data_IF_726691930477
#
_entry.id   IF_726691930477
#
_cell.length_a   1.000
_cell.length_b   1.000
_cell.length_c   1.000
_cell.angle_alpha   90.00
_cell.angle_beta   90.00
_cell.angle_gamma   90.00
#
_symmetry.space_group_name_H-M   'P 1'
#
loop_
_entity.id
_entity.type
_entity.pdbx_description
1 polymer ?
#
# COMPACT_ATOMS: atom_id res chain seq x y z
N UNK A 1 51.78 8.62 0.00
CA UNK A 1 51.08 8.64 1.52
C UNK A 1 49.73 7.58 0.60
N UNK A 2 49.48 6.58 1.65
CA UNK A 2 48.24 5.79 1.37
C UNK A 2 47.05 6.46 2.35
N UNK A 3 45.96 6.54 1.46
CA UNK A 3 45.12 7.72 1.54
C UNK A 3 43.83 6.82 1.94
N UNK A 4 42.82 6.92 2.89
CA UNK A 4 42.26 5.93 3.43
C UNK A 4 40.84 7.02 2.83
N UNK A 5 40.04 6.43 1.73
CA UNK A 5 38.67 7.31 1.26
C UNK A 5 37.20 6.47 1.62
N UNK A 6 36.58 7.56 2.02
CA UNK A 6 34.72 6.47 2.60
C UNK A 6 34.25 6.82 0.99
N UNK A 7 34.13 5.78 0.55
CA UNK A 7 33.27 5.88 -0.93
C UNK A 7 31.73 5.26 -0.23
N UNK A 8 30.82 6.01 -0.92
CA UNK A 8 29.42 5.21 -0.59
C UNK A 8 29.44 3.82 -2.16
N UNK A 9 28.56 3.12 -1.44
CA UNK A 9 28.70 1.87 -2.54
C UNK A 9 27.34 1.47 -2.46
N UNK A 10 27.25 0.77 -3.77
CA UNK A 10 25.89 0.44 -3.44
C UNK A 10 25.03 -1.02 -2.74
N UNK A 11 23.97 -0.81 -2.46
CA UNK A 11 23.63 -1.97 -1.40
C UNK A 11 23.28 -3.19 -1.97
N UNK A 12 22.84 -3.22 -3.36
CA UNK A 12 22.97 -4.44 -4.13
C UNK A 12 24.15 -5.49 -4.70
N UNK A 13 24.48 -4.30 -5.38
CA UNK A 13 25.88 -4.78 -5.81
C UNK A 13 27.12 -4.96 -5.37
N UNK A 14 27.11 -3.98 -4.39
CA UNK A 14 28.63 -3.83 -3.17
C UNK A 14 29.73 -3.01 -4.01
N UNK A 15 29.29 -2.54 -5.03
CA UNK A 15 30.09 -1.88 -6.09
C UNK A 15 30.56 -0.03 -5.35
N UNK A 16 31.63 0.59 -5.80
CA UNK A 16 31.38 1.85 -5.54
C UNK A 16 30.40 2.81 -6.32
N UNK A 17 29.67 3.68 -5.94
CA UNK A 17 29.08 4.44 -6.49
C UNK A 17 29.38 6.09 -7.00
N UNK A 18 29.44 6.89 -8.50
CA UNK A 18 29.45 7.76 -8.16
C UNK A 18 28.49 9.05 -8.53
N UNK A 19 28.45 10.11 -7.82
CA UNK A 19 27.27 11.25 -7.77
C UNK A 19 27.90 11.91 -9.13
N UNK A 20 26.68 11.62 -10.16
CA UNK A 20 27.11 12.64 -11.61
C UNK A 20 25.99 13.63 -11.72
N UNK A 21 26.19 14.54 -12.06
CA UNK A 21 24.98 15.87 -12.72
C UNK A 21 24.57 15.27 -13.89
N UNK A 22 22.87 14.82 -13.88
CA UNK A 22 22.46 14.30 -15.18
C UNK A 22 21.16 15.28 -15.43
N UNK A 23 20.78 15.34 -16.58
CA UNK A 23 19.59 15.88 -16.83
C UNK A 23 18.55 15.01 -16.71
N UNK A 24 17.15 15.22 -16.18
CA UNK A 24 15.95 14.15 -15.71
C UNK A 24 14.96 14.82 -15.45
N UNK A 25 13.99 14.61 -16.08
CA UNK A 25 12.54 15.05 -15.77
C UNK A 25 11.96 15.18 -14.18
N UNK A 26 11.52 16.60 -13.75
CA UNK A 26 10.81 16.47 -12.50
C UNK A 26 9.72 17.01 -12.25
N UNK A 27 8.75 16.22 -11.45
CA UNK A 27 7.45 17.16 -11.17
C UNK A 27 7.58 17.58 -10.05
N UNK A 28 6.96 18.84 -10.29
CA UNK A 28 7.21 19.99 -9.00
C UNK A 28 6.33 19.46 -8.33
N UNK A 29 7.07 19.40 -6.94
CA UNK A 29 5.99 19.46 -5.55
C UNK A 29 6.59 19.93 -4.14
N UNK A 30 7.54 21.19 -4.15
CA UNK A 30 7.82 22.09 -3.05
C UNK A 30 6.84 22.97 -3.19
N UNK A 31 5.74 23.60 -3.92
CA UNK A 31 5.13 24.21 -4.09
C UNK A 31 3.80 23.82 -3.90
N UNK A 32 3.48 22.83 -3.77
CA UNK A 32 2.48 21.59 -3.26
C UNK A 32 2.39 21.57 -1.66
N UNK A 33 3.65 21.43 -1.18
CA UNK A 33 3.72 20.38 0.32
C UNK A 33 2.11 21.19 1.27
N UNK A 34 2.73 22.36 1.13
CA UNK A 34 1.01 22.89 2.20
C UNK A 34 -0.40 22.76 1.75
N UNK A 35 -0.65 22.32 0.27
CA UNK A 35 -1.68 21.61 0.37
C UNK A 35 -1.87 20.46 0.62
N UNK A 36 -0.98 19.72 0.58
CA UNK A 36 -0.59 17.74 0.78
C UNK A 36 -0.48 18.04 2.40
N UNK A 37 -0.08 18.88 3.11
CA UNK A 37 -0.74 19.06 4.43
C UNK A 37 -2.01 18.85 4.89
N UNK A 38 -2.35 20.17 4.21
CA UNK A 38 -4.20 20.04 4.53
C UNK A 38 -4.97 18.93 4.01
N UNK A 39 -4.62 18.83 2.94
CA UNK A 39 -5.49 17.19 2.14
C UNK A 39 -4.68 15.81 2.97
N UNK A 40 -4.01 15.91 3.52
CA UNK A 40 -3.51 14.99 4.45
C UNK A 40 -4.12 15.17 6.21
N UNK A 41 -4.08 15.97 6.66
CA UNK A 41 -5.18 16.29 7.85
C UNK A 41 -6.17 16.05 7.71
N UNK A 42 -6.96 15.64 6.43
CA UNK A 42 -8.58 15.32 6.25
C UNK A 42 -9.01 13.71 6.43
N UNK A 43 -7.50 12.81 6.13
CA UNK A 43 -7.67 11.94 6.19
C UNK A 43 -7.37 11.05 7.21
N UNK A 44 -7.78 9.94 7.43
CA UNK A 44 -8.09 8.84 8.56
C UNK A 44 -7.23 8.15 9.06
N UNK A 45 -6.06 7.91 9.61
CA UNK A 45 -5.29 7.17 9.50
C UNK A 45 -5.63 5.99 10.51
N UNK A 46 -5.58 4.90 10.26
CA UNK A 46 -5.98 3.52 11.10
C UNK A 46 -4.64 2.88 11.01
N UNK A 47 -4.10 2.78 12.37
CA UNK A 47 -3.80 3.43 13.87
C UNK A 47 -3.73 5.53 13.27
N UNK A 48 -4.10 5.93 14.41
CA UNK A 48 -3.91 7.53 13.62
C UNK A 48 -2.39 7.58 13.65
N UNK A 49 -1.41 7.08 14.98
CA UNK A 49 -0.16 7.33 15.01
C UNK A 49 0.84 7.43 13.56
N UNK A 50 0.49 6.75 12.47
CA UNK A 50 0.49 6.81 11.47
C UNK A 50 1.04 7.88 10.44
N UNK A 51 -0.52 8.89 10.84
CA UNK A 51 -0.53 10.07 10.12
C UNK A 51 0.79 10.92 10.20
N UNK A 52 1.67 10.35 11.53
CA UNK A 52 2.65 11.57 11.17
C UNK A 52 3.81 10.87 10.66
N UNK A 53 4.06 10.03 10.02
CA UNK A 53 5.11 9.63 8.93
C UNK A 53 4.65 10.52 7.99
N UNK A 54 3.33 10.68 7.27
CA UNK A 54 3.25 11.12 6.05
C UNK A 54 3.44 12.73 6.88
N UNK A 55 3.18 13.19 7.75
CA UNK A 55 3.61 14.76 7.81
C UNK A 55 5.19 15.16 8.61
N UNK A 56 5.80 14.34 8.79
CA UNK A 56 7.26 14.40 8.74
C UNK A 56 7.71 14.06 7.50
N UNK A 57 7.30 13.24 6.45
CA UNK A 57 7.70 12.90 5.06
C UNK A 57 7.79 14.23 4.62
N UNK A 58 6.46 14.63 4.72
CA UNK A 58 5.84 16.51 3.87
C UNK A 58 6.79 17.51 4.25
N UNK A 59 7.28 17.38 5.42
CA UNK A 59 8.40 18.70 6.27
C UNK A 59 9.55 18.17 5.78
N UNK A 60 10.18 17.16 5.28
CA UNK A 60 11.13 16.84 5.04
C UNK A 60 11.92 17.42 3.29
N UNK A 61 10.51 17.54 2.58
CA UNK A 61 10.60 17.48 1.14
C UNK A 61 11.20 18.79 1.12
N UNK A 62 12.49 18.85 0.34
CA UNK A 62 13.28 20.29 0.14
C UNK A 62 13.70 19.77 -1.55
N UNK A 63 13.50 18.92 -2.58
CA UNK A 63 13.55 18.92 -3.43
C UNK A 63 12.38 18.56 -4.65
N UNK A 64 12.74 18.80 -5.85
CA UNK A 64 11.13 17.95 -6.93
C UNK A 64 11.11 16.96 -7.01
N UNK A 65 10.31 15.54 -7.24
CA UNK A 65 10.45 14.62 -7.44
C UNK A 65 11.47 13.99 -8.84
N UNK A 66 11.83 13.39 -8.49
CA UNK A 66 13.09 13.08 -10.14
C UNK A 66 11.85 11.91 -10.89
N UNK A 67 11.12 12.02 -12.02
CA UNK A 67 10.17 10.82 -12.34
C UNK A 67 10.52 10.04 -13.50
N UNK A 68 11.86 10.80 -14.01
CA UNK A 68 12.85 9.98 -14.93
C UNK A 68 13.54 8.86 -14.94
N UNK A 69 14.10 7.47 -15.53
CA UNK A 69 14.56 6.44 -14.82
C UNK A 69 15.38 6.11 -16.56
N UNK A 70 16.82 5.88 -16.37
CA UNK A 70 17.47 5.36 -17.41
C UNK A 70 17.91 3.52 -17.47
N UNK A 71 16.60 3.17 -17.24
CA UNK A 71 16.27 1.46 -16.94
C UNK A 71 15.37 1.42 -18.06
N UNK A 72 15.49 0.17 -18.87
CA UNK A 72 14.46 -0.27 -19.53
C UNK A 72 13.29 -1.06 -18.83
N UNK A 73 12.66 -0.14 -17.58
CA UNK A 73 11.67 -0.95 -16.92
C UNK A 73 11.34 0.13 -16.79
N UNK A 74 9.76 -0.01 -16.80
CA UNK A 74 8.43 0.69 -16.42
C UNK A 74 7.95 1.66 -18.00
N UNK A 75 6.63 2.71 -17.90
CA UNK A 75 6.27 3.28 -18.76
C UNK A 75 7.13 4.26 -19.27
N UNK A 76 7.22 4.19 -20.54
CA UNK A 76 8.12 5.19 -21.25
C UNK A 76 7.40 6.57 -20.92
N UNK A 77 7.56 7.24 -21.26
CA UNK A 77 7.85 8.42 -21.10
C UNK A 77 7.29 9.36 -22.56
N UNK A 78 6.08 9.80 -22.74
CA UNK A 78 5.73 9.90 -23.98
C UNK A 78 5.80 11.33 -24.89
N UNK A 79 7.27 11.59 -25.06
CA UNK A 79 8.12 13.17 -25.52
C UNK A 79 8.75 12.91 -26.68
N UNK A 80 8.57 13.70 -27.73
CA UNK A 80 9.70 13.43 -28.99
C UNK A 80 10.12 15.13 -28.54
N UNK A 81 11.62 15.08 -28.94
CA UNK A 81 12.43 16.30 -29.04
C UNK A 81 12.34 16.58 -30.69
N UNK A 82 12.19 18.07 -31.12
CA UNK A 82 12.89 18.28 -32.50
C UNK A 82 13.90 17.90 -32.91
N UNK A 83 14.26 17.51 -33.97
CA UNK A 83 15.96 17.33 -33.96
C UNK A 83 16.79 19.04 -34.65
N UNK A 84 16.23 19.96 -34.88
CA UNK A 84 16.57 21.13 -35.06
C UNK A 84 16.48 21.84 -34.07
N UNK A 85 15.93 22.33 -33.20
CA UNK A 85 15.66 23.07 -32.54
C UNK A 85 15.65 22.61 -30.92
N UNK A 86 15.28 21.53 -30.92
CA UNK A 86 14.95 20.41 -29.38
C UNK A 86 14.06 20.57 -28.61
N UNK A 87 12.77 21.45 -29.44
CA UNK A 87 11.39 21.66 -28.39
C UNK A 87 10.76 20.64 -28.06
N UNK A 88 10.55 20.13 -26.85
CA UNK A 88 9.60 18.72 -26.62
C UNK A 88 8.26 19.09 -27.30
N UNK A 89 7.62 17.59 -27.97
CA UNK A 89 6.17 17.43 -27.88
C UNK A 89 5.49 16.20 -27.12
N UNK A 90 4.51 16.53 -26.68
CA UNK A 90 3.74 15.67 -26.10
C UNK A 90 2.56 15.53 -26.81
N UNK A 91 2.20 14.39 -27.27
CA UNK A 91 1.16 14.10 -28.21
C UNK A 91 -0.09 13.68 -27.61
N UNK A 92 -0.73 13.64 -28.31
CA UNK A 92 -2.41 14.05 -27.52
C UNK A 92 -2.91 12.44 -26.98
N UNK A 93 -3.42 12.70 -25.71
CA UNK A 93 -3.67 11.56 -24.71
C UNK A 93 -4.24 10.89 -25.09
N UNK A 94 -4.80 8.89 -24.77
CA UNK A 94 -5.62 7.93 -25.11
C UNK A 94 -5.09 7.15 -25.81
N UNK A 95 -3.75 6.73 -25.58
CA UNK A 95 -3.10 5.56 -26.50
C UNK A 95 -1.43 5.34 -25.82
N UNK A 96 -1.18 4.10 -25.49
CA UNK A 96 0.32 4.13 -25.15
C UNK A 96 1.07 4.47 -26.31
N UNK A 97 2.01 5.24 -26.04
CA UNK A 97 3.44 5.39 -26.86
C UNK A 97 4.66 4.65 -26.50
N UNK A 98 5.56 4.63 -27.71
CA UNK A 98 6.80 4.17 -27.62
C UNK A 98 7.66 5.04 -27.86
N UNK A 99 8.09 5.89 -27.99
CA UNK A 99 9.03 7.56 -28.79
C UNK A 99 9.95 6.40 -29.27
N UNK A 100 10.90 6.20 -28.40
CA UNK A 100 11.95 5.53 -28.90
C UNK A 100 12.22 4.34 -30.30
N UNK A 101 10.70 3.92 -30.04
CA UNK A 101 10.47 2.54 -31.58
C UNK A 101 9.19 2.99 -32.48
N UNK A 102 8.58 4.62 -31.91
CA UNK A 102 7.83 4.63 -32.80
C UNK A 102 7.91 6.10 -33.72
N UNK A 103 7.39 6.03 -34.48
CA UNK A 103 7.49 7.55 -35.51
C UNK A 103 6.81 8.22 -34.69
N UNK A 104 7.20 9.69 -34.60
CA UNK A 104 6.27 10.28 -34.16
C UNK A 104 5.10 11.19 -34.32
N UNK A 105 3.73 11.33 -33.63
CA UNK A 105 2.79 11.02 -34.38
C UNK A 105 2.10 12.39 -35.07
N UNK A 106 2.98 13.86 -33.74
CA UNK A 106 3.16 15.06 -34.34
C UNK A 106 3.80 15.38 -35.62
N UNK A 107 3.53 15.99 -36.72
CA UNK A 107 3.87 16.03 -38.67
C UNK A 107 4.57 17.52 -38.71
N UNK A 108 4.88 18.39 -37.75
CA UNK A 108 5.29 19.65 -37.80
C UNK A 108 5.65 20.13 -36.21
N UNK A 109 7.33 20.68 -36.35
CA UNK A 109 7.53 21.14 -35.15
C UNK A 109 6.35 22.57 -34.53
N UNK A 110 6.13 22.71 -33.69
CA UNK A 110 5.69 24.25 -33.51
C UNK A 110 6.17 25.44 -33.27
N UNK A 111 7.61 25.26 -33.54
CA UNK A 111 8.58 26.17 -33.39
C UNK A 111 9.10 26.68 -34.30
N UNK A 112 9.74 25.29 -35.17
CA UNK A 112 10.77 25.91 -36.43
C UNK A 112 10.37 24.86 -37.45
N UNK A 113 8.57 24.29 -37.50
CA UNK A 113 8.43 23.79 -38.58
C UNK A 113 8.83 22.49 -39.34
N UNK A 114 9.67 22.19 -38.32
CA UNK A 114 10.70 20.93 -39.07
C UNK A 114 9.80 19.96 -38.68
N UNK A 115 9.79 18.52 -39.34
CA UNK A 115 9.37 17.50 -39.21
C UNK A 115 9.74 16.15 -38.84
N UNK A 116 11.13 16.44 -38.74
CA UNK A 116 12.32 15.48 -38.20
C UNK A 116 12.23 15.09 -36.52
N UNK A 117 12.34 14.39 -35.58
CA UNK A 117 11.82 13.86 -34.83
C UNK A 117 12.89 12.81 -33.87
N UNK A 118 13.15 12.80 -32.85
CA UNK A 118 13.58 11.95 -31.96
C UNK A 118 13.19 11.58 -30.49
N UNK A 119 12.62 10.38 -30.70
CA UNK A 119 11.65 10.08 -29.16
C UNK A 119 12.50 9.86 -27.81
N UNK A 120 11.89 10.18 -27.12
CA UNK A 120 12.25 9.52 -25.35
C UNK A 120 12.98 7.92 -25.49
N UNK A 121 13.62 8.15 -24.67
CA UNK A 121 14.32 6.34 -24.71
C UNK A 121 14.64 6.53 -23.31
N UNK A 122 13.68 7.64 -22.16
CA UNK A 122 13.85 7.44 -21.06
C UNK A 122 12.45 6.67 -20.11
N UNK A 123 11.93 6.22 -19.16
CA UNK A 123 11.19 5.82 -18.41
C UNK A 123 10.86 6.56 -17.66
N UNK A 124 9.23 6.50 -17.01
CA UNK A 124 9.05 6.98 -15.76
C UNK A 124 9.73 5.83 -14.54
N UNK A 125 9.44 6.72 -13.07
CA UNK A 125 9.47 5.95 -12.23
C UNK A 125 8.79 4.98 -11.68
N UNK A 126 8.34 3.96 -11.44
CA UNK A 126 7.36 2.76 -11.61
C UNK A 126 6.18 3.18 -9.94
N UNK A 127 6.77 4.74 -9.26
CA UNK A 127 5.85 5.24 -8.49
C UNK A 127 4.94 6.25 -9.36
N UNK A 128 5.16 6.27 -10.49
CA UNK A 128 4.38 7.16 -11.65
C UNK A 128 2.80 6.66 -12.00
N UNK A 129 3.27 5.34 -12.32
CA UNK A 129 2.09 4.22 -12.65
C UNK A 129 1.44 3.76 -11.56
N UNK A 130 1.82 3.40 -10.23
CA UNK A 130 1.47 3.35 -8.94
C UNK A 130 0.39 4.09 -8.39
N UNK A 131 0.73 5.11 -8.74
CA UNK A 131 0.25 6.44 -8.12
C UNK A 131 -1.19 7.00 -8.48
N UNK A 132 -0.90 6.85 -9.98
CA UNK A 132 -2.58 6.53 -10.48
C UNK A 132 -3.40 5.70 -10.03
N UNK A 133 -3.53 4.78 -9.35
CA UNK A 133 -4.17 3.41 -9.29
C UNK A 133 -5.38 3.78 -8.94
N UNK A 134 -6.07 4.68 -7.71
CA UNK A 134 -7.07 5.44 -7.54
C UNK A 134 -7.94 5.51 -8.92
N UNK A 135 -7.45 6.32 -9.92
CA UNK A 135 -7.79 6.63 -10.99
C UNK A 135 -8.13 6.00 -12.08
N UNK A 136 -7.13 4.94 -12.29
CA UNK A 136 -7.45 3.54 -12.79
C UNK A 136 -8.73 2.89 -12.83
N UNK A 137 -8.96 2.51 -11.47
CA UNK A 137 -9.65 1.87 -10.95
C UNK A 137 -11.11 2.24 -10.89
N UNK A 138 -11.41 3.80 -10.56
CA UNK A 138 -12.55 4.52 -10.71
C UNK A 138 -12.76 4.87 -12.26
N UNK A 139 -12.27 4.44 -13.04
CA UNK A 139 -11.98 4.63 -14.45
C UNK A 139 -12.27 6.00 -14.92
N UNK A 140 -11.18 6.83 -14.27
CA UNK A 140 -10.93 8.78 -14.79
C UNK A 140 -10.99 8.94 -15.89
N UNK A 141 -11.37 9.71 -16.89
CA UNK A 141 -11.20 10.64 -17.77
C UNK A 141 -12.41 9.09 -19.48
N UNK A 142 -12.22 7.95 -18.42
CA UNK A 142 -12.82 7.03 -19.49
C UNK A 142 -14.96 6.09 -19.14
N UNK A 143 -15.48 6.87 -17.98
CA UNK A 143 -16.40 6.46 -17.47
C UNK A 143 -16.94 7.84 -16.42
N UNK A 144 -17.54 8.76 -16.85
CA UNK A 144 -17.97 9.57 -15.79
C UNK A 144 -19.03 9.38 -14.53
N UNK A 145 -19.60 8.66 -15.29
CA UNK A 145 -20.85 7.75 -14.09
C UNK A 145 -20.48 7.24 -13.52
N UNK A 146 -19.25 6.23 -13.87
CA UNK A 146 -18.86 5.29 -12.64
C UNK A 146 -17.38 6.05 -11.88
N UNK A 147 -17.02 7.19 -11.96
CA UNK A 147 -15.66 7.68 -11.85
C UNK A 147 -16.86 8.64 -10.29
N UNK A 148 -17.61 9.45 -10.42
CA UNK A 148 -18.41 10.24 -9.74
C UNK A 148 -18.92 9.16 -8.36
N UNK A 149 -19.58 7.80 -8.64
CA UNK A 149 -20.05 7.07 -7.81
C UNK A 149 -18.85 6.42 -6.74
N UNK A 150 -17.37 6.33 -7.08
CA UNK A 150 -16.83 5.29 -6.63
C UNK A 150 -15.51 6.33 -6.14
N UNK A 151 -15.46 7.75 -6.72
CA UNK A 151 -14.40 7.98 -6.45
C UNK A 151 -14.72 9.43 -5.56
N UNK A 152 -13.98 9.94 -4.51
CA UNK A 152 -12.47 9.12 -3.66
C UNK A 152 -13.55 7.65 -3.02
N UNK A 153 -11.98 7.02 -2.90
CA UNK A 153 -12.89 5.34 -2.47
C UNK A 153 -12.57 5.48 -1.18
N UNK A 154 -13.10 4.81 -0.22
CA UNK A 154 -13.74 4.77 1.39
C UNK A 154 -12.03 4.56 2.26
N UNK A 155 -11.40 3.49 1.71
CA UNK A 155 -10.19 3.15 2.47
C UNK A 155 -8.90 2.49 1.07
N UNK A 156 -7.70 2.81 1.92
CA UNK A 156 -6.69 2.53 0.86
C UNK A 156 -5.61 1.97 2.50
N UNK A 157 -5.70 0.38 1.81
CA UNK A 157 -5.19 -0.34 2.77
C UNK A 157 -3.45 -0.42 2.31
N UNK A 158 -2.37 0.07 3.15
CA UNK A 158 -1.20 -0.12 2.54
C UNK A 158 0.07 -0.62 4.36
N UNK A 159 1.33 -0.99 3.78
CA UNK A 159 2.53 -1.01 4.78
C UNK A 159 2.82 0.31 5.14
N UNK A 160 3.43 0.34 5.98
CA UNK A 160 4.17 1.90 6.92
C UNK A 160 5.48 2.40 5.87
N UNK A 161 6.07 1.55 5.25
CA UNK A 161 7.28 1.90 4.23
C UNK A 161 7.22 2.39 3.29
N UNK A 162 5.59 2.28 2.49
CA UNK A 162 5.52 2.82 1.01
C UNK A 162 4.33 4.73 1.40
N UNK A 163 4.15 4.69 2.87
CA UNK A 163 3.12 5.98 3.00
C UNK A 163 4.40 7.53 2.42
N UNK A 164 5.70 6.92 2.72
CA UNK A 164 6.74 8.21 1.88
C UNK A 164 6.61 8.34 0.33
N UNK A 165 6.42 6.88 -0.35
CA UNK A 165 6.28 7.08 -2.06
C UNK A 165 4.80 6.62 -2.15
N UNK A 166 4.40 5.43 -2.19
CA UNK A 166 2.94 5.31 -2.75
C UNK A 166 1.83 6.35 -1.86
N UNK A 167 1.85 6.02 -0.86
CA UNK A 167 0.45 6.81 -0.73
C UNK A 167 0.50 8.24 -0.81
N UNK A 168 1.78 8.93 -0.84
CA UNK A 168 2.57 10.02 -0.49
C UNK A 168 2.17 10.80 -2.58
N UNK A 169 2.77 9.88 -3.10
CA UNK A 169 2.42 10.26 -4.54
C UNK A 169 1.20 9.91 -5.49
N UNK A 170 0.46 9.18 -4.89
CA UNK A 170 -0.96 8.79 -5.29
C UNK A 170 -1.15 10.53 -4.59
N UNK A 171 -1.36 10.71 -3.67
CA UNK A 171 -2.31 11.97 -2.83
C UNK A 171 -2.16 13.12 -3.58
N UNK A 172 -0.66 13.13 -4.09
CA UNK A 172 -0.09 14.18 -4.61
C UNK A 172 -0.76 14.34 -6.21
N UNK A 173 -0.97 13.20 -6.90
CA UNK A 173 -1.37 13.41 -8.48
C UNK A 173 -2.67 12.98 -8.61
N UNK A 174 -3.35 12.51 -7.95
CA UNK A 174 -4.96 12.74 -7.86
C UNK A 174 -5.32 13.90 -7.43
N UNK A 175 -4.74 14.27 -6.40
CA UNK A 175 -5.48 15.99 -5.89
C UNK A 175 -5.06 16.96 -7.35
N UNK A 176 -4.58 16.91 -7.76
CA UNK A 176 -3.34 18.13 -8.97
C UNK A 176 -4.04 17.54 -9.89
N UNK A 177 -4.70 16.10 -10.34
CA UNK A 177 -5.41 16.07 -11.31
C UNK A 177 -7.42 15.99 -11.00
N UNK A 178 -7.81 16.26 -10.06
CA UNK A 178 -8.97 15.99 -9.47
C UNK A 178 -9.78 17.45 -8.72
N UNK A 179 -8.53 17.67 -8.21
CA UNK A 179 -9.04 18.42 -6.83
C UNK A 179 -9.49 17.93 -5.61
N UNK A 180 -9.46 16.56 -5.77
CA UNK A 180 -10.25 15.98 -4.44
C UNK A 180 -8.69 14.62 -4.20
N UNK A 181 -9.19 14.49 -3.02
CA UNK A 181 -8.11 13.23 -2.35
C UNK A 181 -8.68 12.18 -2.82
N UNK A 182 -7.71 11.06 -3.05
CA UNK A 182 -8.16 9.56 -3.93
C UNK A 182 -9.01 8.66 -2.27
N UNK A 183 -8.69 9.06 -1.21
CA UNK A 183 -9.68 8.15 -0.49
C UNK A 183 -9.62 8.99 1.22
N UNK A 184 -10.89 8.32 1.27
CA UNK A 184 -11.17 9.15 3.02
C UNK A 184 -10.21 8.04 4.37
N UNK A 185 -10.09 7.44 3.65
CA UNK A 185 -9.23 6.30 5.25
C UNK A 185 -8.13 5.34 4.76
N UNK A 186 -6.77 5.78 5.16
CA UNK A 186 -5.67 5.06 5.29
C UNK A 186 -5.21 3.85 6.48
N UNK A 187 -5.14 2.66 5.62
CA UNK A 187 -5.13 1.47 6.92
C UNK A 187 -4.03 1.30 6.33
N UNK A 188 -2.53 1.53 7.97
CA UNK A 188 -1.16 1.27 7.91
C UNK A 188 -0.90 -0.20 8.80
N UNK A 189 -0.48 -0.68 8.08
CA UNK A 189 0.27 -1.78 8.83
C UNK A 189 1.62 -1.57 9.00
N UNK A 190 2.35 -2.10 9.87
CA UNK A 190 3.58 -2.68 10.64
C UNK A 190 4.26 -3.36 9.36
N UNK A 191 4.98 -4.03 9.68
CA UNK A 191 6.00 -4.84 9.16
C UNK A 191 6.34 -6.35 9.61
N UNK A 192 5.75 -7.22 8.28
CA UNK A 192 6.41 -8.66 8.77
C UNK A 192 7.79 -8.94 9.34
N UNK A 193 8.15 -9.20 10.28
CA UNK A 193 10.11 -9.77 10.87
C UNK A 193 9.54 -11.23 10.94
N UNK A 194 11.55 -11.81 10.40
CA UNK A 194 11.65 -12.90 11.15
C UNK A 194 11.78 -13.21 12.44
N UNK A 195 11.98 -14.56 12.78
CA UNK A 195 11.94 -15.06 13.97
C UNK A 195 13.17 -13.95 15.21
N UNK A 196 14.24 -14.32 13.94
CA UNK A 196 15.10 -12.73 14.46
C UNK A 196 15.14 -11.50 15.08
N UNK A 197 13.66 -10.86 14.11
CA UNK A 197 13.71 -10.08 14.22
C UNK A 197 13.88 -8.80 13.17
N UNK A 198 13.83 -9.26 12.44
CA UNK A 198 14.96 -8.45 11.19
C UNK A 198 13.28 -8.28 10.12
N UNK A 199 13.44 -7.48 9.57
CA UNK A 199 12.23 -7.17 8.60
C UNK A 199 12.24 -8.29 7.12
N UNK A 200 11.34 -8.76 6.95
CA UNK A 200 11.47 -10.15 5.81
C UNK A 200 11.47 -9.30 4.68
N UNK A 201 12.72 -9.67 3.87
CA UNK A 201 12.37 -9.50 1.89
C UNK A 201 13.25 -10.18 1.45
N UNK A 202 12.66 -10.56 0.13
CA UNK A 202 13.24 -11.86 -0.85
C UNK A 202 14.36 -11.61 -1.26
N UNK A 203 14.86 -9.84 -0.87
CA UNK A 203 16.22 -9.61 -1.58
C UNK A 203 17.36 -10.21 -0.01
N UNK A 204 16.65 -10.84 1.02
CA UNK A 204 17.17 -11.27 1.97
C UNK A 204 17.37 -12.46 1.98
N UNK A 205 16.37 -13.27 1.56
CA UNK A 205 16.07 -14.72 1.45
C UNK A 205 15.47 -15.22 2.82
N UNK A 206 14.70 -14.25 3.79
CA UNK A 206 14.10 -14.33 4.81
C UNK A 206 13.02 -14.11 4.89
N UNK A 207 12.19 -14.14 3.40
CA UNK A 207 10.62 -13.94 3.51
C UNK A 207 9.87 -15.18 3.84
N UNK A 208 9.25 -15.24 4.34
CA UNK A 208 8.08 -16.69 4.33
C UNK A 208 6.67 -16.76 3.18
N UNK A 209 6.81 -17.80 2.66
CA UNK A 209 5.51 -17.74 1.19
C UNK A 209 4.75 -18.22 2.19
N UNK A 210 3.73 -17.15 1.58
CA UNK A 210 2.17 -17.91 2.58
C UNK A 210 1.59 -19.02 1.86
N UNK A 211 2.06 -19.32 0.54
CA UNK A 211 1.13 -20.50 -0.12
C UNK A 211 1.88 -22.07 0.58
N UNK A 212 2.76 -22.34 0.66
CA UNK A 212 3.16 -23.57 1.27
C UNK A 212 2.77 -23.90 2.85
N UNK A 213 2.60 -22.64 3.68
CA UNK A 213 1.98 -22.31 4.74
C UNK A 213 0.60 -22.67 4.64
N UNK A 214 -0.27 -22.25 4.31
CA UNK A 214 -1.48 -22.70 3.95
C UNK A 214 -1.81 -23.63 3.32
N UNK A 215 -1.01 -24.56 2.52
CA UNK A 215 -1.34 -25.79 2.08
C UNK A 215 -1.30 -27.11 3.62
N UNK A 216 -0.52 -26.34 4.30
CA UNK A 216 0.09 -27.25 5.46
C UNK A 216 -0.57 -27.03 6.42
N UNK A 217 -1.14 -25.68 6.71
CA UNK A 217 -2.07 -25.85 7.85
C UNK A 217 -3.26 -25.28 7.59
N UNK A 218 -3.61 -24.58 6.07
CA UNK A 218 -5.30 -24.17 6.46
C UNK A 218 -5.56 -22.79 5.49
N UNK A 219 -5.91 -22.64 4.86
CA UNK A 219 -6.03 -20.61 4.53
C UNK A 219 -6.61 -20.43 5.98
N UNK A 220 -8.11 -20.59 6.52
CA UNK A 220 -8.56 -20.52 7.84
C UNK A 220 -7.52 -19.89 8.87
N UNK A 221 -6.54 -20.81 9.20
CA UNK A 221 -5.96 -21.07 10.26
C UNK A 221 -4.76 -19.81 9.78
N UNK A 222 -4.71 -19.72 8.73
CA UNK A 222 -3.07 -18.32 8.40
C UNK A 222 -3.70 -16.81 8.75
N UNK A 223 -5.39 -16.80 8.03
CA UNK A 223 -5.75 -16.13 8.30
C UNK A 223 -6.44 -15.71 9.54
N UNK A 224 -6.79 -16.32 10.62
CA UNK A 224 -6.87 -15.90 12.18
C UNK A 224 -6.02 -16.04 12.70
N UNK A 225 -4.73 -16.34 12.38
CA UNK A 225 -3.52 -15.90 12.68
C UNK A 225 -2.62 -14.82 12.37
N UNK A 226 -3.44 -14.76 11.17
CA UNK A 226 -2.82 -12.69 11.24
C UNK A 226 -3.76 -11.89 11.14
N UNK A 227 -4.63 -12.18 11.93
CA UNK A 227 -5.39 -11.00 12.71
C UNK A 227 -4.82 -11.23 13.93
N UNK A 228 -4.94 -12.51 15.09
CA UNK A 228 -4.59 -12.27 15.84
C UNK A 228 -3.52 -12.22 16.43
N UNK A 229 -2.70 -12.38 15.95
CA UNK A 229 -1.31 -11.79 16.07
C UNK A 229 -0.62 -10.37 15.79
N UNK A 230 -1.45 -9.75 14.53
CA UNK A 230 -0.88 -8.43 14.42
C UNK A 230 -1.73 -7.64 14.98
N UNK A 231 -1.49 -6.65 15.41
CA UNK A 231 -1.57 -5.75 16.80
C UNK A 231 -1.91 -4.47 15.58
N UNK A 232 -2.97 -3.78 15.43
CA UNK A 232 -2.98 -2.69 14.37
C UNK A 232 -1.80 -1.44 14.48
N UNK A 233 -0.90 -1.73 13.39
CA UNK A 233 -0.06 -0.51 12.54
C UNK A 233 1.57 -1.10 13.70
N UNK A 234 1.66 -2.03 13.94
CA UNK A 234 2.86 -2.64 14.63
C UNK A 234 3.26 -3.53 14.08
N UNK A 235 4.73 -3.94 13.80
CA UNK A 235 5.72 -4.47 13.27
C UNK A 235 5.17 -5.99 14.49
N UNK A 236 5.20 -7.12 13.46
CA UNK A 236 4.81 -8.53 13.92
C UNK A 236 5.91 -9.91 13.48
N UNK A 237 6.16 -10.65 14.30
CA UNK A 237 7.18 -11.83 14.20
C UNK A 237 6.13 -12.88 13.75
N UNK A 238 6.93 -13.25 12.55
CA UNK A 238 6.06 -14.27 11.76
C UNK A 238 6.73 -15.36 12.59
N UNK A 239 5.93 -16.50 13.42
CA UNK A 239 6.12 -17.82 14.14
C UNK A 239 4.93 -18.59 13.96
N UNK A 240 5.84 -20.56 13.10
CA UNK A 240 5.24 -21.04 12.90
C UNK A 240 4.36 -21.91 14.11
N UNK A 241 5.43 -21.94 15.27
CA UNK A 241 4.41 -22.45 16.58
C UNK A 241 3.16 -22.13 16.73
N UNK A 242 2.87 -20.47 16.31
CA UNK A 242 2.28 -19.56 16.76
C UNK A 242 0.92 -20.01 15.80
N UNK A 243 1.13 -20.34 14.15
CA UNK A 243 0.75 -21.03 13.20
C UNK A 243 -0.14 -21.90 13.91
N UNK A 244 0.77 -22.98 14.48
CA UNK A 244 0.37 -24.35 14.97
C UNK A 244 -1.10 -23.94 15.99
N UNK A 245 -0.28 -23.34 16.58
CA UNK A 245 -1.37 -23.00 17.74
C UNK A 245 -2.98 -22.65 17.76
N UNK A 246 -2.55 -21.63 16.56
CA UNK A 246 -4.15 -21.42 15.88
C UNK A 246 -4.87 -22.47 15.39
N UNK A 247 -4.45 -23.19 14.67
CA UNK A 247 -5.15 -24.48 13.76
C UNK A 247 -5.49 -25.60 15.28
N UNK A 248 -4.93 -25.73 15.78
CA UNK A 248 -5.70 -26.26 17.45
C UNK A 248 -6.66 -25.46 18.01
N UNK A 249 -6.55 -24.09 18.20
CA UNK A 249 -7.67 -23.31 18.41
C UNK A 249 -9.22 -23.24 17.69
N UNK A 250 -8.97 -23.49 16.21
CA UNK A 250 -9.90 -23.75 15.00
C UNK A 250 -10.70 -24.62 15.20
N UNK A 251 -9.90 -25.83 15.17
CA UNK A 251 -10.69 -27.32 15.49
C UNK A 251 -11.32 -27.22 16.69
N UNK A 252 -10.75 -26.64 18.20
CA UNK A 252 -11.65 -26.84 19.16
C UNK A 252 -12.68 -25.71 18.84
N UNK A 253 -12.77 -24.83 18.03
CA UNK A 253 -14.32 -24.07 18.03
C UNK A 253 -15.27 -25.14 16.84
N UNK A 254 -14.18 -25.62 16.09
CA UNK A 254 -15.28 -26.47 14.79
C UNK A 254 -15.67 -27.84 15.93
N UNK A 255 -15.54 -28.38 16.89
CA UNK A 255 -15.57 -29.20 17.74
C UNK A 255 -16.61 -29.20 18.63
N UNK A 256 -16.48 -27.68 19.00
CA UNK A 256 -17.50 -27.58 20.50
C UNK A 256 -19.04 -27.05 19.26
N UNK A 257 -18.72 -26.11 17.79
CA UNK A 257 -20.17 -26.04 17.58
C UNK A 257 -20.84 -27.27 16.82
N UNK A 258 -19.98 -28.25 16.62
CA UNK A 258 -20.58 -29.56 15.92
C UNK A 258 -21.48 -30.27 17.50
N UNK A 259 -20.95 -30.29 18.75
CA UNK A 259 -21.20 -30.48 19.87
C UNK A 259 -22.65 -30.04 20.08
N UNK A 260 -22.53 -29.07 19.87
CA UNK A 260 -23.85 -27.76 20.71
C UNK A 260 -24.58 -28.44 19.20
N UNK A 261 -24.23 -28.11 18.31
CA UNK A 261 -25.24 -28.42 16.82
C UNK A 261 -26.08 -29.67 16.95
N UNK A 262 -25.26 -30.83 18.16
CA UNK A 262 -26.42 -32.15 18.65
C UNK A 262 -27.10 -32.08 19.21
N UNK A 263 -27.62 -31.00 20.40
CA UNK A 263 -28.81 -30.45 20.48
C UNK A 263 -29.71 -30.07 20.30
N UNK A 264 -30.92 -30.68 20.56
CA UNK A 264 -32.03 -30.52 19.83
C UNK A 264 -32.47 -28.94 20.62
N UNK A 265 -33.24 -27.89 19.70
CA UNK A 265 -33.34 -26.36 20.37
C UNK A 265 -34.60 -26.71 20.82
N UNK A 266 -34.32 -25.88 22.52
CA UNK A 266 -35.70 -25.62 22.88
C UNK A 266 -35.82 -24.32 23.32
N UNK A 267 -36.86 -24.33 23.31
CA UNK A 267 -37.67 -22.72 23.16
C UNK A 267 -38.19 -22.27 24.77
N UNK A 268 -38.26 -23.71 25.45
CA UNK A 268 -38.67 -23.38 26.81
C UNK A 268 -38.16 -23.49 28.25
N UNK A 269 -37.65 -22.43 28.74
CA UNK A 269 -36.70 -22.79 29.64
C UNK A 269 -36.18 -21.23 30.36
N UNK A 270 -36.35 -21.37 31.96
CA UNK A 270 -36.01 -19.79 32.66
C UNK A 270 -34.80 -20.28 32.80
N UNK A 271 -33.69 -19.19 32.29
CA UNK A 271 -32.56 -19.26 32.41
C UNK A 271 -31.63 -18.81 33.94
N UNK A 272 -30.56 -20.10 34.38
CA UNK A 272 -30.48 -19.84 35.20
C UNK A 272 -29.78 -19.08 35.80
N UNK A 273 -28.89 -18.54 36.61
CA UNK A 273 -27.84 -17.45 36.74
C UNK A 273 -26.47 -17.75 36.54
N UNK A 274 -26.03 -19.39 35.74
CA UNK A 274 -24.92 -19.63 35.08
C UNK A 274 -25.17 -19.02 33.51
N UNK A 275 -26.50 -19.02 32.99
CA UNK A 275 -27.19 -18.71 31.64
C UNK A 275 -26.78 -16.97 31.75
N UNK A 276 -27.45 -16.46 32.72
CA UNK A 276 -27.65 -14.93 32.92
C UNK A 276 -25.92 -14.49 32.83
N UNK A 277 -25.38 -15.22 33.07
CA UNK A 277 -23.87 -14.99 33.47
C UNK A 277 -23.21 -15.30 32.12
N UNK A 278 -22.86 -16.50 31.49
CA UNK A 278 -22.49 -16.48 29.97
C UNK A 278 -22.90 -15.60 28.65
N UNK A 279 -24.43 -15.16 29.04
CA UNK A 279 -25.05 -14.16 28.11
C UNK A 279 -24.61 -12.68 28.73
N UNK A 280 -24.07 -12.31 29.65
CA UNK A 280 -23.18 -10.94 30.15
C UNK A 280 -22.40 -11.48 29.81
N UNK A 281 -21.36 -11.95 29.48
CA UNK A 281 -19.85 -12.08 29.05
C UNK A 281 -20.13 -12.03 27.09
N UNK A 282 -21.14 -13.02 26.66
CA UNK A 282 -21.29 -12.35 25.44
C UNK A 282 -21.70 -11.14 24.85
N UNK A 283 -22.42 -10.54 25.31
CA UNK A 283 -22.57 -9.45 25.22
C UNK A 283 -21.68 -8.34 25.09
N UNK A 284 -21.09 -8.66 26.42
CA UNK A 284 -19.39 -7.65 26.22
C UNK A 284 -18.57 -8.24 25.29
N UNK A 285 -18.29 -9.19 24.65
CA UNK A 285 -17.75 -9.88 23.70
C UNK A 285 -18.73 -9.18 22.39
N UNK A 286 -19.73 -9.29 22.08
CA UNK A 286 -19.82 -8.75 20.49
C UNK A 286 -19.71 -6.98 20.33
N UNK A 287 -19.91 -6.38 22.06
CA UNK A 287 -19.46 -4.49 21.88
C UNK A 287 -17.76 -4.70 21.50
N UNK A 288 -17.46 -5.89 22.04
CA UNK A 288 -15.73 -5.54 22.07
C UNK A 288 -15.63 -5.62 20.62
N UNK A 289 -15.66 -6.96 20.16
CA UNK A 289 -15.96 -7.24 18.33
C UNK A 289 -16.18 -6.31 17.77
N UNK A 290 -17.26 -5.43 18.14
CA UNK A 290 -18.46 -4.14 16.86
C UNK A 290 -17.11 -3.46 17.15
N UNK A 291 -16.72 -2.91 18.58
CA UNK A 291 -15.62 -1.21 18.14
C UNK A 291 -14.77 -1.99 17.69
N UNK A 292 -13.52 -3.28 17.51
CA UNK A 292 -12.96 -3.62 16.91
C UNK A 292 -12.63 -3.33 15.19
N UNK A 293 -14.23 -3.89 14.78
CA UNK A 293 -14.07 -4.08 13.58
C UNK A 293 -14.56 -2.66 12.60
N UNK A 294 -14.96 -1.66 13.85
CA UNK A 294 -15.15 -0.65 13.17
C UNK A 294 -14.12 0.62 13.49
N UNK A 295 -12.72 -0.06 14.02
CA UNK A 295 -11.66 0.58 14.03
C UNK A 295 -11.00 -0.16 13.43
N UNK A 296 -11.11 -1.12 11.95
CA UNK A 296 -10.19 -1.97 11.49
C UNK A 296 -9.22 -2.42 12.33
N UNK A 297 -9.34 -2.53 13.61
CA UNK A 297 -8.41 -3.27 14.74
C UNK A 297 -9.03 -4.84 14.79
N UNK A 298 -8.58 -5.57 13.39
CA UNK A 298 -8.97 -6.97 13.42
C UNK A 298 -8.53 -7.69 14.96
N UNK A 299 -7.83 -7.44 15.59
CA UNK A 299 -6.42 -8.01 16.28
C UNK A 299 -7.27 -8.27 17.79
N UNK A 300 -8.35 -7.21 17.70
CA UNK A 300 -8.79 -6.90 19.52
C UNK A 300 -10.12 -8.45 19.24
N UNK A 301 -11.13 -8.31 17.98
CA UNK A 301 -12.01 -9.52 17.93
C UNK A 301 -11.30 -10.70 17.93
N UNK A 302 -9.89 -11.04 16.81
CA UNK A 302 -9.99 -12.73 17.18
C UNK A 302 -9.10 -12.32 18.58
N UNK A 303 -8.20 -11.98 19.73
CA UNK A 303 -8.05 -12.14 20.62
C UNK A 303 -9.43 -12.69 21.48
N UNK A 304 -10.01 -11.74 21.96
CA UNK A 304 -11.56 -11.94 22.59
C UNK A 304 -12.08 -13.43 21.96
N UNK A 305 -12.39 -13.37 21.49
CA UNK A 305 -13.16 -14.60 20.73
C UNK A 305 -12.24 -15.75 21.34
N UNK A 306 -11.11 -15.88 20.95
CA UNK A 306 -9.92 -17.04 21.46
C UNK A 306 -10.14 -17.33 22.70
N UNK A 307 -9.76 -16.11 23.42
CA UNK A 307 -10.39 -16.34 25.17
C UNK A 307 -11.52 -16.67 25.24
N UNK A 308 -12.90 -16.38 25.03
CA UNK A 308 -13.86 -16.66 25.94
C UNK A 308 -14.18 -18.27 25.12
N UNK A 309 -13.60 -18.86 23.72
CA UNK A 309 -13.85 -20.07 23.74
C UNK A 309 -13.30 -21.04 24.42
N UNK A 310 -12.00 -20.52 24.98
CA UNK A 310 -11.01 -20.85 25.24
C UNK A 310 -10.75 -21.34 26.68
N UNK A 311 -11.80 -20.07 27.68
CA UNK A 311 -11.59 -20.05 28.95
C UNK A 311 -13.08 -20.51 29.28
#
# INVERSE_FOLDING_TARGET
EDIVHRTPISERSKTPIEIIPMEEYYLKQKDKIEKMKEVGKEITFHPTMHKQILMNWLESINIDWPISRRRFYGTEIPIWYCKECSEPHVPEPGKYYRPWNEKCPITNCTKCNSSEFIGEERTFDTWMDSSVSPLFISKFSRDDEFFKKVYPATIRPQAKDIVRTWLYYTLLRCEELTGEKPWSEAWVMGYGLDEKGMKMSKSKGNAIDPLPVIEKQGADTFRFWSASEINHGYDFRCNEQKIDSTKKFLSKLWNVSRFLSSFPVIDSGVPTDTDKWILSELDKLVKECKKGYEEYNFFIPAVAIREFTWN
#
